data_IF_725180064436
#
_entry.id   IF_725180064436
#
_cell.length_a   1.000
_cell.length_b   1.000
_cell.length_c   1.000
_cell.angle_alpha   90.00
_cell.angle_beta   90.00
_cell.angle_gamma   90.00
#
_symmetry.space_group_name_H-M   'P 1'
#
loop_
_entity.id
_entity.type
_entity.pdbx_description
1 polymer ?
#
# COMPACT_ATOMS: atom_id res chain seq x y z
N UNK A 1 -4.67 12.91 16.93
CA UNK A 1 -6.26 11.66 16.87
C UNK A 1 -4.89 10.76 15.69
N UNK A 2 -4.29 9.66 15.95
CA UNK A 2 -3.63 8.94 15.23
C UNK A 2 -3.86 8.13 14.48
N UNK A 3 -3.62 7.31 13.20
CA UNK A 3 -3.49 6.68 12.18
C UNK A 3 -4.38 5.58 12.54
N UNK A 4 -4.20 4.71 13.56
CA UNK A 4 -5.02 3.93 13.97
C UNK A 4 -6.48 4.18 14.32
N UNK A 5 -7.03 5.44 14.37
CA UNK A 5 -7.92 5.87 14.41
C UNK A 5 -9.21 5.66 13.18
N UNK A 6 -8.05 5.41 11.99
CA UNK A 6 -8.88 5.34 10.84
C UNK A 6 -9.06 4.03 10.29
N UNK A 7 -8.69 3.02 11.19
CA UNK A 7 -9.43 1.31 11.31
C UNK A 7 -10.29 1.95 12.32
N UNK A 8 -11.17 2.81 11.92
CA UNK A 8 -12.48 2.29 12.97
C UNK A 8 -13.44 1.46 12.74
N UNK A 9 -12.95 0.22 11.14
CA UNK A 9 -13.28 -0.74 11.43
C UNK A 9 -12.73 -2.09 11.71
N UNK A 10 -11.75 -2.07 12.50
CA UNK A 10 -11.26 -2.90 13.27
C UNK A 10 -11.51 -2.90 14.23
N UNK A 11 -13.23 -3.84 14.09
CA UNK A 11 -13.81 -4.34 15.23
C UNK A 11 -12.95 -5.00 16.28
N UNK A 12 -12.17 -5.97 15.56
CA UNK A 12 -11.82 -7.41 15.73
C UNK A 12 -9.78 -6.79 15.96
N UNK A 13 -9.37 -6.62 16.84
CA UNK A 13 -7.77 -6.28 17.30
C UNK A 13 -7.14 -7.53 17.25
N UNK A 14 -7.77 -8.70 16.94
CA UNK A 14 -7.01 -10.11 16.42
C UNK A 14 -6.81 -10.68 15.52
N UNK A 15 -7.72 -9.78 14.16
CA UNK A 15 -7.19 -9.83 13.06
C UNK A 15 -6.55 -8.62 12.48
N UNK A 16 -6.21 -7.81 13.22
CA UNK A 16 -4.71 -6.70 13.47
C UNK A 16 -3.34 -7.68 13.78
N UNK A 17 -3.69 -8.24 14.71
CA UNK A 17 -2.54 -9.05 15.60
C UNK A 17 -1.99 -9.98 14.46
N UNK A 18 -3.37 -11.01 13.44
CA UNK A 18 -3.47 -11.90 12.46
C UNK A 18 -2.29 -11.37 11.60
N UNK A 19 -2.47 -10.41 11.10
CA UNK A 19 -1.89 -9.68 9.89
C UNK A 19 -0.20 -8.80 10.09
N UNK A 20 -0.39 -8.59 11.29
CA UNK A 20 1.03 -8.17 11.84
C UNK A 20 1.67 -9.27 12.04
N UNK A 21 1.45 -10.60 12.88
CA UNK A 21 1.67 -11.59 12.49
C UNK A 21 2.39 -12.29 11.28
N UNK A 22 1.42 -11.84 10.36
CA UNK A 22 1.99 -12.53 8.99
C UNK A 22 3.05 -11.86 7.98
N UNK A 23 2.78 -10.63 8.66
CA UNK A 23 4.48 -9.91 8.39
C UNK A 23 5.62 -10.30 8.99
N UNK A 24 5.52 -9.99 9.92
CA UNK A 24 6.50 -11.12 11.13
C UNK A 24 6.82 -12.10 10.99
N UNK A 25 6.11 -13.05 10.14
CA UNK A 25 6.72 -14.42 9.74
C UNK A 25 7.27 -14.45 9.00
N UNK A 26 7.65 -13.51 7.76
CA UNK A 26 8.96 -13.43 7.01
C UNK A 26 9.58 -11.80 6.57
N UNK A 27 10.89 -12.56 6.58
CA UNK A 27 11.54 -10.99 5.91
C UNK A 27 11.28 -10.54 4.83
N UNK A 28 10.76 -10.95 3.86
CA UNK A 28 10.19 -10.69 2.34
C UNK A 28 9.04 -9.75 2.61
N UNK A 29 8.49 -10.19 4.13
CA UNK A 29 7.33 -9.14 3.97
C UNK A 29 7.11 -7.53 4.53
N UNK A 30 6.42 -6.74 4.00
CA UNK A 30 6.38 -5.34 5.01
C UNK A 30 5.74 -4.50 4.97
N UNK A 31 5.59 -3.98 6.24
CA UNK A 31 4.66 -2.92 5.95
C UNK A 31 5.26 -1.72 6.36
N UNK A 32 4.53 -0.47 5.17
CA UNK A 32 4.89 0.66 5.43
C UNK A 32 3.25 1.48 5.56
N UNK A 33 4.30 2.48 6.77
CA UNK A 33 3.18 3.95 7.11
C UNK A 33 3.14 4.86 5.91
N UNK A 34 2.11 5.23 5.09
CA UNK A 34 2.31 5.93 3.97
C UNK A 34 2.12 7.23 4.34
N UNK A 35 2.70 8.53 3.79
CA UNK A 35 2.08 9.83 4.60
C UNK A 35 1.82 10.54 3.37
N UNK A 36 0.46 11.30 3.66
CA UNK A 36 0.26 12.28 2.39
C UNK A 36 1.10 13.85 2.35
N UNK A 37 1.00 14.30 0.64
CA UNK A 37 1.35 15.56 0.94
C UNK A 37 1.66 16.65 1.82
N UNK A 38 0.44 16.29 3.02
CA UNK A 38 0.63 17.18 4.32
C UNK A 38 0.99 16.75 5.33
N UNK A 39 1.91 15.79 4.90
CA UNK A 39 2.57 15.08 5.80
C UNK A 39 1.75 14.78 7.26
N UNK A 40 0.80 14.03 6.65
CA UNK A 40 -0.21 13.51 7.62
C UNK A 40 -0.14 11.87 7.51
N UNK A 41 -0.41 11.14 8.26
CA UNK A 41 -0.28 9.76 8.32
C UNK A 41 -1.66 9.49 7.78
N UNK A 42 -1.42 8.94 6.47
CA UNK A 42 -2.81 8.90 5.71
C UNK A 42 -3.21 7.27 4.60
N UNK A 43 -2.10 6.63 5.20
CA UNK A 43 -2.41 5.25 4.51
C UNK A 43 -1.45 4.01 5.05
N UNK A 44 -1.51 3.30 5.01
CA UNK A 44 -0.86 1.70 5.37
C UNK A 44 -0.58 1.32 4.04
N UNK A 45 0.53 0.66 3.57
CA UNK A 45 1.25 -0.26 2.29
C UNK A 45 1.51 -1.68 3.09
N UNK A 46 0.93 -2.94 2.31
CA UNK A 46 1.69 -3.85 2.86
C UNK A 46 1.97 -4.57 1.40
N UNK A 47 3.16 -5.25 1.29
CA UNK A 47 3.89 -5.62 0.52
C UNK A 47 4.50 -6.78 0.58
N UNK A 48 5.12 -8.12 -0.62
CA UNK A 48 5.65 -8.67 -0.55
C UNK A 48 6.91 -8.79 -1.48
N UNK A 49 8.01 -8.99 -0.97
CA UNK A 49 8.94 -9.46 -2.54
C UNK A 49 9.54 -10.66 -2.70
N UNK A 50 9.13 -11.26 -3.93
CA UNK A 50 9.41 -12.64 -4.27
C UNK A 50 9.86 -12.26 -6.17
N UNK A 51 10.70 -13.24 -6.42
CA UNK A 51 11.28 -13.33 -7.49
C UNK A 51 11.30 -12.08 -8.67
N UNK A 52 11.70 -10.68 -8.03
CA UNK A 52 11.94 -9.83 -8.84
C UNK A 52 10.14 -9.05 -8.90
N UNK A 53 9.47 -9.49 -8.29
CA UNK A 53 7.69 -8.30 -8.22
C UNK A 53 7.84 -8.29 -6.77
N UNK A 54 6.96 -7.05 -6.46
CA UNK A 54 6.36 -6.66 -5.42
C UNK A 54 5.02 -7.16 -5.62
N UNK A 55 4.82 -7.53 -4.58
CA UNK A 55 3.44 -8.17 -4.17
C UNK A 55 2.73 -6.90 -3.48
N UNK A 56 1.37 -6.21 -3.71
CA UNK A 56 0.86 -5.27 -3.16
C UNK A 56 -0.54 -5.98 -2.49
N UNK A 57 -0.17 -6.30 -1.16
CA UNK A 57 -1.00 -7.18 -0.69
C UNK A 57 -2.36 -6.73 -0.17
N UNK A 58 -1.85 -5.14 0.55
CA UNK A 58 -2.69 -4.59 1.23
C UNK A 58 -2.64 -2.83 0.89
N UNK A 59 -3.60 -2.14 0.77
CA UNK A 59 -3.25 -0.65 0.40
C UNK A 59 -4.23 0.02 0.54
N UNK A 60 -4.52 0.55 2.71
CA UNK A 60 -5.38 1.15 2.78
C UNK A 60 -4.73 2.49 3.03
N UNK A 61 -5.69 3.44 2.52
CA UNK A 61 -5.91 4.75 2.74
C UNK A 61 -6.95 5.39 3.55
N UNK A 62 -6.73 6.44 3.91
CA UNK A 62 -7.91 6.95 4.98
C UNK A 62 -8.90 7.65 3.80
N UNK A 63 -10.37 7.58 4.74
CA UNK A 63 -11.18 8.07 3.37
C UNK A 63 -11.12 9.30 2.80
N UNK A 64 -10.30 10.54 3.52
CA UNK A 64 -10.39 11.80 3.34
C UNK A 64 -8.99 11.98 2.12
N UNK A 65 -7.85 10.71 2.04
CA UNK A 65 -6.93 10.84 1.37
C UNK A 65 -6.89 9.60 0.06
N UNK A 66 -8.55 8.88 -0.02
CA UNK A 66 -8.41 8.03 -1.24
C UNK A 66 -9.26 8.94 -2.68
N UNK A 67 -8.12 8.81 -3.45
CA UNK A 67 -7.87 9.68 -4.54
C UNK A 67 -7.04 9.16 -5.32
N UNK A 68 -7.11 9.16 -7.02
CA UNK A 68 -6.03 8.30 -7.65
C UNK A 68 -5.08 8.83 -7.52
N UNK A 69 -4.75 10.39 -7.74
CA UNK A 69 -3.31 11.24 -6.99
C UNK A 69 -2.62 10.55 -6.02
N UNK A 70 -3.06 10.47 -4.84
CA UNK A 70 -2.70 9.38 -3.73
C UNK A 70 -2.22 8.11 -4.52
N UNK A 71 -2.80 7.47 -4.46
CA UNK A 71 -2.70 6.03 -5.07
C UNK A 71 -1.41 5.86 -6.08
N UNK A 72 -1.34 7.24 -6.82
CA UNK A 72 -0.51 6.97 -8.03
C UNK A 72 1.11 7.38 -7.58
N UNK A 73 1.30 8.46 -6.06
CA UNK A 73 2.55 8.47 -5.33
C UNK A 73 2.75 7.29 -4.64
N UNK A 74 2.21 6.55 -4.41
CA UNK A 74 1.93 5.73 -3.43
C UNK A 74 2.99 4.05 -4.28
N UNK A 75 2.55 3.96 -5.74
CA UNK A 75 2.76 3.40 -6.63
C UNK A 75 4.21 3.75 -7.27
N UNK A 76 4.42 5.52 -7.42
CA UNK A 76 5.50 6.47 -7.74
C UNK A 76 6.68 5.77 -6.80
N UNK A 77 6.10 5.56 -5.32
CA UNK A 77 7.33 5.74 -4.03
C UNK A 77 7.55 4.23 -4.44
N UNK A 78 6.94 2.87 -4.49
CA UNK A 78 7.21 1.87 -4.29
C UNK A 78 8.14 1.19 -5.63
N UNK A 79 7.68 2.06 -7.13
CA UNK A 79 8.72 1.87 -8.13
C UNK A 79 9.87 2.25 -8.01
N UNK A 80 9.65 3.84 -6.61
CA UNK A 80 11.34 4.21 -6.45
C UNK A 80 12.41 3.36 -5.99
N UNK A 81 11.45 3.50 -4.48
CA UNK A 81 12.21 2.19 -3.65
C UNK A 81 12.75 0.90 -4.19
N UNK A 82 11.63 0.13 -5.19
CA UNK A 82 12.13 -1.41 -6.24
C UNK A 82 12.21 -0.83 -7.44
N UNK A 83 13.20 -0.49 -8.15
CA UNK A 83 12.98 0.14 -9.33
C UNK A 83 12.99 -1.14 -10.15
N UNK A 84 13.57 -2.31 -9.81
CA UNK A 84 14.06 -3.66 -10.45
C UNK A 84 13.04 -4.64 -10.16
N UNK A 85 11.77 -4.34 -9.66
CA UNK A 85 10.54 -5.00 -9.38
C UNK A 85 9.27 -4.78 -10.09
N UNK A 86 8.35 -5.59 -10.40
CA UNK A 86 7.82 -5.49 -11.38
C UNK A 86 6.48 -5.36 -10.18
N UNK A 87 5.64 -4.58 -9.90
CA UNK A 87 4.53 -4.01 -8.91
C UNK A 87 3.11 -4.56 -9.52
N UNK A 88 3.15 -5.79 -8.74
CA UNK A 88 2.11 -6.64 -9.00
C UNK A 88 1.06 -6.60 -7.72
N UNK A 89 -0.43 -6.09 -8.41
CA UNK A 89 -1.65 -5.53 -7.01
C UNK A 89 -2.44 -6.79 -7.06
N UNK A 90 -3.23 -6.63 -5.80
CA UNK A 90 -4.33 -7.46 -5.70
C UNK A 90 -5.73 -6.27 -6.95
N UNK A 91 -6.74 -7.81 -6.84
CA UNK A 91 -7.68 -7.42 -7.53
C UNK A 91 -8.94 -6.50 -6.93
N UNK A 92 -8.63 -5.98 -5.76
CA UNK A 92 -9.37 -4.79 -5.17
C UNK A 92 -8.64 -3.57 -5.66
N UNK A 93 -7.11 -3.56 -5.73
CA UNK A 93 -6.77 -2.04 -5.90
C UNK A 93 -5.79 -1.99 -8.15
N UNK A 94 -7.08 -3.37 -8.06
CA UNK A 94 -6.43 -3.30 -9.75
C UNK A 94 -6.85 -2.24 -10.89
N UNK A 95 -8.23 -1.64 -10.72
CA UNK A 95 -8.20 0.12 -11.09
C UNK A 95 -7.58 0.99 -10.95
N UNK A 96 -7.34 1.35 -9.51
CA UNK A 96 -5.91 2.23 -9.67
C UNK A 96 -4.68 2.14 -9.85
N UNK A 97 -4.10 0.75 -9.76
CA UNK A 97 -2.93 0.44 -10.57
C UNK A 97 -3.02 0.33 -12.29
N UNK A 98 -3.87 -0.29 -12.91
CA UNK A 98 -4.02 0.29 -14.30
C UNK A 98 -4.42 1.76 -14.52
N UNK A 99 -5.00 2.66 -14.08
CA UNK A 99 -4.51 3.98 -14.30
C UNK A 99 -3.30 4.15 -14.30
N UNK A 100 -2.92 4.15 -12.82
CA UNK A 100 -1.34 4.36 -12.82
C UNK A 100 -0.66 4.00 -13.90
N UNK A 101 -0.52 2.91 -14.49
CA UNK A 101 0.47 2.22 -14.96
C UNK A 101 0.49 2.84 -16.53
N UNK A 102 -0.83 3.14 -17.01
CA UNK A 102 -1.40 3.71 -18.18
C UNK A 102 -1.03 5.09 -18.14
N UNK A 103 -1.27 6.20 -16.92
CA UNK A 103 -0.48 7.34 -16.95
C UNK A 103 1.06 7.39 -17.28
N UNK A 104 1.35 6.26 -16.82
CA UNK A 104 3.45 5.85 -16.94
C UNK A 104 3.96 5.64 -17.82
N UNK A 105 2.97 5.35 -19.09
CA UNK A 105 3.20 4.76 -20.24
C UNK A 105 2.82 6.14 -21.47
N UNK A 106 2.67 7.26 -21.29
CA UNK A 106 2.43 8.14 -22.18
C UNK A 106 3.77 9.63 -21.45
N UNK A 107 4.93 9.85 -22.20
CA UNK A 107 5.42 9.78 -23.39
C UNK A 107 7.15 9.29 -23.43
#
# INVERSE_FOLDING_TARGET
MGLFSLVSELQNMDLVAQEMNWYAAKDNRLIYLWRDPSNNWSGLVGIELQNEQLLVHQLVLTPQSVSQGNYNRIFDDLQDLYPKYKIVVGFENRAAWEKWENATNHA
#
